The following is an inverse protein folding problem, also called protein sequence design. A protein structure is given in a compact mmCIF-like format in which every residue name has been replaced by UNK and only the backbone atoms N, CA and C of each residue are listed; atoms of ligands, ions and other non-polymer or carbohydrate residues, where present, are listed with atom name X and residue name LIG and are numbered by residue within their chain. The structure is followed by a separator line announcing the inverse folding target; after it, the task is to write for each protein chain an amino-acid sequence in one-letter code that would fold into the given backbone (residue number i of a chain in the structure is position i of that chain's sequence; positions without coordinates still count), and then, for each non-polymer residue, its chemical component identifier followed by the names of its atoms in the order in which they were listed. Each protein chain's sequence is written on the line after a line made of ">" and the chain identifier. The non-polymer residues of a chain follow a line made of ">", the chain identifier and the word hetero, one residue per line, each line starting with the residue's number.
data_IF_070194792907
#
_entry.id   IF_070194792907
#
_cell.length_a   1.000
_cell.length_b   1.000
_cell.length_c   1.000
_cell.angle_alpha   90.00
_cell.angle_beta   90.00
_cell.angle_gamma   90.00
#
_symmetry.space_group_name_H-M   'P 1'
#
loop_
_entity.id
_entity.type
_entity.pdbx_description
1 polymer ?
#
# COMPACT_ATOMS: atom_id res chain seq x y z
N UNK A 1 10.31 -6.54 16.30
CA UNK A 1 10.28 -5.36 17.01
C UNK A 1 10.38 -4.54 16.29
N UNK A 2 10.08 -4.32 15.12
CA UNK A 2 10.42 -2.88 14.27
C UNK A 2 9.31 -2.13 13.01
N UNK A 3 8.23 -3.01 13.16
CA UNK A 3 7.28 -2.49 11.96
C UNK A 3 5.97 -1.83 12.59
N UNK A 4 5.52 -1.80 13.83
CA UNK A 4 4.88 -0.77 14.45
C UNK A 4 4.81 0.86 14.31
N UNK A 5 6.29 1.06 14.66
CA UNK A 5 6.60 2.27 14.53
C UNK A 5 6.08 3.15 13.85
N UNK A 6 5.75 3.11 12.56
CA UNK A 6 5.99 3.84 11.30
C UNK A 6 3.93 4.02 11.16
N UNK A 7 3.52 3.40 11.34
CA UNK A 7 2.24 3.63 11.56
C UNK A 7 1.26 4.13 12.53
N UNK A 8 1.85 4.12 13.94
CA UNK A 8 1.63 5.03 15.14
C UNK A 8 1.65 6.48 14.59
N UNK A 9 2.82 6.92 13.94
CA UNK A 9 3.32 7.94 13.96
C UNK A 9 1.96 8.88 13.39
N UNK A 10 1.82 8.63 12.31
CA UNK A 10 0.58 8.86 10.89
C UNK A 10 -0.31 9.04 12.02
N UNK A 11 -1.20 7.76 12.62
CA UNK A 11 -2.28 8.07 13.28
C UNK A 11 -2.03 9.18 14.77
N UNK A 12 -1.16 9.18 15.14
CA UNK A 12 -0.78 10.39 16.52
C UNK A 12 -0.89 11.17 15.50
N UNK A 13 -0.26 11.63 14.58
CA UNK A 13 -0.05 13.28 14.12
C UNK A 13 -1.85 13.56 13.61
N UNK A 14 -2.51 13.05 12.82
CA UNK A 14 -3.85 12.87 12.54
C UNK A 14 -4.79 13.20 13.72
N UNK A 15 -4.71 12.81 15.25
CA UNK A 15 -5.32 12.65 16.44
C UNK A 15 -4.96 14.16 17.25
N UNK A 16 -3.43 14.29 17.16
CA UNK A 16 -2.71 15.26 18.05
C UNK A 16 -3.23 16.76 16.78
N UNK A 17 -3.65 17.09 15.80
CA UNK A 17 -4.37 17.68 15.27
C UNK A 17 -5.48 17.88 15.11
N UNK A 18 -6.26 17.27 15.70
CA UNK A 18 -8.05 16.88 15.97
C UNK A 18 -7.76 17.85 17.69
N UNK A 19 -7.08 17.13 18.61
CA UNK A 19 -6.47 17.70 20.09
C UNK A 19 -6.69 18.96 19.86
N UNK A 20 -5.81 19.50 19.10
CA UNK A 20 -5.17 21.21 19.28
C UNK A 20 -6.14 22.03 18.77
N UNK A 21 -6.86 21.62 17.79
CA UNK A 21 -7.69 22.39 16.85
C UNK A 21 -8.91 22.74 18.01
N UNK A 22 -9.66 21.02 18.53
CA UNK A 22 -10.53 21.75 19.86
C UNK A 22 -10.43 22.31 20.84
N UNK A 23 -8.99 22.67 21.43
CA UNK A 23 -8.50 23.12 22.27
C UNK A 23 -8.41 24.32 22.35
N UNK A 24 -8.84 24.97 21.23
CA UNK A 24 -8.20 26.45 20.78
C UNK A 24 -9.63 27.27 20.37
N UNK A 25 -10.85 26.43 20.28
CA UNK A 25 -11.85 26.98 20.45
C UNK A 25 -12.70 27.16 21.15
N UNK A 26 -12.42 26.47 22.33
CA UNK A 26 -12.82 26.65 24.00
C UNK A 26 -12.29 27.36 24.82
N UNK A 27 -10.61 27.84 24.05
CA UNK A 27 -10.26 29.00 25.05
C UNK A 27 -10.68 30.23 24.54
N UNK A 28 -10.94 30.56 23.08
CA UNK A 28 -11.33 31.90 22.57
C UNK A 28 -12.42 32.08 23.50
N UNK A 29 -13.45 31.45 23.95
CA UNK A 29 -14.57 32.22 24.40
C UNK A 29 -14.88 33.03 26.16
N UNK A 30 -13.47 33.06 26.73
CA UNK A 30 -13.29 33.33 27.66
C UNK A 30 -12.04 34.22 28.14
N UNK A 31 -11.71 34.72 26.93
CA UNK A 31 -10.89 35.81 27.11
C UNK A 31 -11.07 37.41 26.68
N UNK A 32 -12.60 37.55 26.92
CA UNK A 32 -12.28 38.83 26.08
C UNK A 32 -12.90 39.47 27.30
N UNK A 33 -11.67 40.05 28.15
CA UNK A 33 -11.80 41.03 28.95
C UNK A 33 -10.15 41.28 29.82
N UNK A 34 -9.63 42.19 28.97
CA UNK A 34 -8.25 43.06 29.82
C UNK A 34 -7.34 42.97 28.79
N UNK A 35 -6.99 44.46 27.99
CA UNK A 35 -6.13 44.57 27.29
C UNK A 35 -4.86 44.65 27.76
N UNK A 36 -3.82 43.96 27.15
CA UNK A 36 -2.22 44.60 26.84
C UNK A 36 -1.71 43.45 25.78
N UNK A 37 -2.08 43.93 24.69
CA UNK A 37 -1.39 43.24 23.69
C UNK A 37 0.28 43.27 23.97
N UNK A 38 0.64 42.32 24.38
CA UNK A 38 2.34 41.76 24.38
C UNK A 38 1.89 41.18 23.08
N UNK A 39 2.65 40.84 22.01
CA UNK A 39 3.05 40.50 21.10
C UNK A 39 4.14 39.89 21.58
N UNK A 40 3.87 38.49 22.05
CA UNK A 40 5.02 37.34 22.31
C UNK A 40 5.06 37.07 21.17
N UNK A 41 6.25 37.69 20.20
CA UNK A 41 6.93 36.66 19.07
C UNK A 41 7.45 35.36 19.99
N UNK A 42 6.33 34.96 19.67
CA UNK A 42 7.03 33.38 19.94
C UNK A 42 7.95 33.01 18.60
N UNK A 43 9.47 32.87 19.18
CA UNK A 43 10.05 32.35 17.93
C UNK A 43 9.88 31.20 17.24
N UNK A 44 9.33 31.47 16.05
CA UNK A 44 9.05 30.21 15.36
C UNK A 44 10.46 29.02 15.37
N UNK A 45 10.65 28.41 16.47
CA UNK A 45 11.60 27.98 16.67
C UNK A 45 11.54 26.70 16.02
N UNK A 46 12.08 26.75 14.69
CA UNK A 46 12.97 26.15 13.98
C UNK A 46 12.60 24.47 14.32
N UNK A 47 11.25 23.75 14.29
CA UNK A 47 11.24 22.37 13.41
C UNK A 47 11.47 22.09 12.34
N UNK A 48 11.85 23.74 11.13
CA UNK A 48 12.43 23.74 10.08
C UNK A 48 14.19 23.61 9.73
N UNK A 49 14.99 23.26 11.41
CA UNK A 49 16.18 22.77 11.20
C UNK A 49 16.12 21.49 11.90
N UNK A 50 15.58 20.62 12.06
CA UNK A 50 15.59 19.13 12.32
C UNK A 50 14.93 18.41 11.22
N UNK A 51 14.20 18.95 10.65
CA UNK A 51 13.85 18.02 9.38
C UNK A 51 14.33 18.88 8.24
N UNK A 52 15.41 18.66 7.73
CA UNK A 52 16.27 19.27 6.53
C UNK A 52 14.77 19.92 5.59
N UNK A 53 14.93 20.85 4.86
CA UNK A 53 14.01 21.44 4.01
C UNK A 53 14.33 20.64 2.58
N UNK A 54 13.29 19.70 2.23
CA UNK A 54 13.92 18.90 1.84
C UNK A 54 12.22 18.53 1.44
N UNK A 55 12.14 18.63 -0.30
CA UNK A 55 11.25 17.80 -0.80
C UNK A 55 11.57 16.22 -0.40
N UNK A 56 10.15 15.87 -0.82
CA UNK A 56 10.03 14.06 -0.72
C UNK A 56 10.38 13.72 -1.62
N UNK A 57 11.86 12.54 -1.35
CA UNK A 57 12.21 12.17 -2.51
C UNK A 57 11.08 11.51 -3.79
N UNK A 58 11.15 11.56 -4.87
CA UNK A 58 10.17 11.20 -6.15
C UNK A 58 9.64 9.55 -6.27
N UNK A 59 10.42 8.88 -5.43
CA UNK A 59 10.29 7.25 -5.03
C UNK A 59 9.98 7.22 -3.93
N UNK A 60 9.78 8.45 -3.05
CA UNK A 60 8.86 7.83 -1.75
C UNK A 60 7.36 7.55 -1.77
N UNK A 61 6.74 6.43 -1.04
CA UNK A 61 5.63 6.00 -1.24
C UNK A 61 5.33 5.58 0.34
N UNK A 62 3.79 5.25 0.47
CA UNK A 62 3.22 4.79 1.38
C UNK A 62 2.53 3.29 1.00
N UNK A 63 2.48 2.52 2.29
CA UNK A 63 1.54 1.55 2.25
C UNK A 63 -0.10 1.86 2.39
N UNK A 64 -1.00 1.55 1.52
CA UNK A 64 -2.23 1.48 1.88
C UNK A 64 -2.83 0.24 1.81
N UNK A 65 -4.02 0.28 2.92
CA UNK A 65 -4.59 -0.93 3.24
C UNK A 65 -6.72 -0.95 2.48
N UNK A 66 -6.88 -1.61 2.49
CA UNK A 66 -8.22 -1.47 2.10
C UNK A 66 -8.97 -0.45 2.87
N UNK A 67 -8.67 -0.48 3.75
CA UNK A 67 -10.00 0.31 4.70
C UNK A 67 -9.04 2.03 4.66
N UNK A 68 -8.25 2.48 3.54
CA UNK A 68 -7.34 3.71 4.01
C UNK A 68 -6.68 3.84 2.20
N UNK A 69 -8.13 3.35 1.55
CA UNK A 69 -7.57 3.91 -0.32
C UNK A 69 -8.81 4.40 -0.71
N UNK A 70 -9.35 5.07 0.10
CA UNK A 70 -10.47 5.92 0.04
C UNK A 70 -9.93 7.18 -1.48
N UNK A 71 -10.70 8.43 -1.89
CA UNK A 71 -10.66 9.15 -2.43
C UNK A 71 -9.46 10.61 -1.38
N UNK A 72 -10.07 10.51 -0.21
CA UNK A 72 -9.39 11.22 0.93
C UNK A 72 -8.16 11.18 1.23
N UNK A 73 -7.90 9.72 1.54
CA UNK A 73 -6.89 8.84 1.86
C UNK A 73 -5.11 9.44 0.80
N UNK A 74 -5.93 9.42 -0.92
CA UNK A 74 -5.26 9.47 -2.08
C UNK A 74 -5.03 11.02 -2.24
N UNK A 75 -5.95 11.98 -1.56
CA UNK A 75 -5.87 13.43 -1.56
C UNK A 75 -4.49 13.71 -0.81
N UNK A 76 -4.54 13.03 0.65
CA UNK A 76 -3.56 13.26 1.54
C UNK A 76 -2.39 12.70 1.46
N UNK A 77 -1.97 11.62 0.44
CA UNK A 77 -0.92 11.23 0.03
C UNK A 77 -0.24 11.97 -1.26
N UNK A 78 -1.19 12.45 -2.40
CA UNK A 78 -0.73 13.99 -2.83
C UNK A 78 -0.10 15.00 -2.43
N UNK A 79 -0.98 15.44 -1.64
CA UNK A 79 -1.01 16.82 -0.19
C UNK A 79 0.67 16.57 0.32
N UNK A 80 0.86 15.22 0.80
CA UNK A 80 2.61 15.23 1.20
C UNK A 80 3.61 15.02 0.32
N UNK A 81 3.17 15.19 -1.31
CA UNK A 81 4.12 15.12 -1.99
C UNK A 81 4.80 13.46 -1.97
N UNK A 82 4.31 12.63 -2.09
CA UNK A 82 4.15 11.32 -2.65
C UNK A 82 3.99 11.18 -3.82
N UNK A 83 5.06 10.04 -4.36
CA UNK A 83 4.36 9.44 -5.59
C UNK A 83 3.87 8.34 -5.80
N UNK A 84 3.92 7.43 -4.76
CA UNK A 84 4.13 6.21 -5.04
C UNK A 84 3.12 5.48 -4.04
N UNK A 85 1.95 4.85 -4.31
CA UNK A 85 1.28 3.90 -3.22
C UNK A 85 1.54 2.59 -3.22
N UNK A 86 1.63 1.15 -2.84
CA UNK A 86 1.55 0.30 -2.66
C UNK A 86 0.28 -0.32 -2.11
N UNK A 87 -0.28 -1.16 -2.98
CA UNK A 87 -1.90 -1.84 -2.55
C UNK A 87 -1.93 -3.46 -2.79
N UNK A 88 -2.32 -4.27 -1.74
CA UNK A 88 -2.69 -5.67 -2.44
C UNK A 88 -3.91 -5.49 -3.45
N UNK A 89 -3.59 -6.08 -4.35
CA UNK A 89 -4.86 -7.03 -4.88
C UNK A 89 -5.06 -8.46 -4.55
N UNK A 90 -5.92 -8.67 -4.17
CA UNK A 90 -6.15 -9.74 -3.54
C UNK A 90 -6.93 -10.77 -4.34
N UNK A 91 -6.34 -11.78 -4.47
CA UNK A 91 -6.67 -13.43 -5.48
C UNK A 91 -8.26 -13.43 -5.66
N UNK A 92 -8.55 -14.07 -4.12
CA UNK A 92 -9.69 -14.23 -3.73
C UNK A 92 -10.53 -13.39 -3.83
N UNK A 93 -10.21 -11.82 -3.78
CA UNK A 93 -11.75 -11.11 -4.08
C UNK A 93 -11.62 -10.42 -5.03
N UNK A 94 -10.87 -11.19 -5.97
CA UNK A 94 -11.23 -10.64 -7.74
C UNK A 94 -11.45 -11.49 -8.69
N UNK A 95 -11.15 -13.18 -8.48
CA UNK A 95 -11.63 -14.27 -8.65
C UNK A 95 -12.45 -15.19 -7.50
N UNK A 96 -13.91 -14.86 -7.64
CA UNK A 96 -14.96 -15.57 -6.76
C UNK A 96 -15.13 -16.91 -6.81
N UNK A 97 -15.41 -17.00 -8.32
CA UNK A 97 -15.64 -17.84 -9.28
C UNK A 97 -14.25 -18.34 -10.35
N UNK A 98 -14.25 -19.68 -10.11
CA UNK A 98 -12.89 -20.36 -11.64
C UNK A 98 -12.76 -19.81 -13.02
N UNK A 99 -11.97 -19.07 -13.22
CA UNK A 99 -11.92 -18.21 -14.33
C UNK A 99 -12.44 -17.15 -14.67
N UNK A 100 -13.51 -16.40 -13.39
CA UNK A 100 -14.26 -15.10 -13.31
C UNK A 100 -13.84 -14.08 -12.94
N UNK A 101 -12.87 -12.97 -13.43
CA UNK A 101 -12.09 -12.49 -12.97
C UNK A 101 -13.32 -10.48 -12.83
N UNK A 102 -13.28 -9.92 -11.61
CA UNK A 102 -14.07 -8.79 -11.16
C UNK A 102 -13.22 -8.32 -10.84
N UNK A 103 -12.78 -7.02 -11.69
CA UNK A 103 -11.62 -6.20 -11.10
C UNK A 103 -12.49 -4.43 -10.66
N UNK A 104 -13.70 -4.66 -10.81
CA UNK A 104 -14.38 -3.63 -10.73
C UNK A 104 -14.09 -2.68 -9.56
N UNK A 105 -13.33 -2.91 -8.35
CA UNK A 105 -13.07 -2.46 -7.09
C UNK A 105 -11.61 -1.70 -6.87
N UNK A 106 -11.04 -2.20 -8.22
CA UNK A 106 -9.75 -2.04 -8.47
C UNK A 106 -9.45 -0.77 -9.14
N UNK A 107 -10.12 -1.24 -9.92
CA UNK A 107 -10.23 -0.18 -11.47
C UNK A 107 -10.72 1.45 -10.81
N UNK A 108 -11.55 1.44 -9.59
CA UNK A 108 -11.79 2.52 -8.83
C UNK A 108 -10.65 3.28 -8.65
N UNK A 109 -9.87 1.92 -7.52
CA UNK A 109 -8.40 2.59 -7.02
C UNK A 109 -7.67 3.23 -7.92
N UNK A 110 -7.43 2.39 -9.02
CA UNK A 110 -6.53 2.55 -9.80
C UNK A 110 -6.61 4.01 -10.61
N UNK A 111 -8.05 4.13 -11.04
CA UNK A 111 -8.19 5.67 -11.98
C UNK A 111 -8.06 6.54 -10.69
N UNK A 112 -8.10 6.41 -9.41
CA UNK A 112 -8.36 7.39 -8.52
C UNK A 112 -6.56 7.95 -8.09
N UNK A 113 -5.69 6.82 -7.96
CA UNK A 113 -4.94 6.78 -8.02
C UNK A 113 -4.01 8.19 -9.69
N UNK A 114 -4.27 7.12 -10.72
CA UNK A 114 -3.73 8.09 -11.87
C UNK A 114 -4.65 9.50 -12.17
N UNK A 115 -5.56 9.99 -11.69
CA UNK A 115 -6.34 11.19 -11.77
C UNK A 115 -5.47 12.37 -10.33
N UNK A 116 -4.71 11.68 -9.54
CA UNK A 116 -3.75 12.15 -8.86
C UNK A 116 -2.70 12.29 -8.97
N UNK A 117 -1.91 11.35 -10.42
CA UNK A 117 -0.33 11.13 -10.90
C UNK A 117 0.27 10.01 -10.01
N UNK A 118 -0.61 9.73 -9.18
CA UNK A 118 0.21 8.76 -8.18
C UNK A 118 0.49 7.07 -8.99
N UNK A 119 1.83 6.80 -8.60
CA UNK A 119 2.39 5.45 -9.37
C UNK A 119 1.71 4.49 -8.25
N UNK A 120 1.57 2.96 -8.94
CA UNK A 120 1.08 1.40 -8.13
C UNK A 120 1.89 1.00 -8.19
N UNK A 121 2.37 0.66 -6.60
CA UNK A 121 2.96 -1.05 -6.77
C UNK A 121 2.10 -1.77 -6.30
N UNK A 122 1.33 -2.41 -6.88
CA UNK A 122 0.32 -3.46 -6.96
C UNK A 122 0.88 -4.83 -6.12
N UNK A 123 0.42 -4.99 -5.07
CA UNK A 123 1.19 -6.35 -4.20
C UNK A 123 -0.01 -7.72 -4.85
N UNK A 124 0.19 -8.84 -5.78
CA UNK A 124 -0.92 -9.71 -6.02
C UNK A 124 -0.51 -10.72 -5.29
N UNK A 125 -1.33 -10.95 -4.00
CA UNK A 125 -1.75 -11.16 -2.49
C UNK A 125 -3.43 -12.11 -2.46
N UNK A 126 -3.64 -13.38 -2.01
CA UNK A 126 -2.42 -13.88 -1.40
C UNK A 126 -3.23 -14.64 -2.44
N UNK A 127 -3.37 -16.78 -1.34
CA UNK A 127 -3.78 -17.65 -2.03
C UNK A 127 -5.18 -17.70 -2.28
N UNK A 128 -5.90 -18.38 -3.36
CA UNK A 128 -7.32 -18.58 -3.45
C UNK A 128 -7.76 -19.70 -2.71
N UNK A 129 -8.98 -19.57 -1.94
CA UNK A 129 -9.32 -20.73 -1.35
C UNK A 129 -10.24 -21.75 -2.89
N UNK A 130 -10.50 -21.19 -3.78
CA UNK A 130 -10.87 -22.15 -4.63
C UNK A 130 -9.75 -23.24 -5.86
N UNK A 131 -8.78 -22.47 -5.49
CA UNK A 131 -7.49 -23.92 -5.62
C UNK A 131 -6.49 -24.18 -4.62
N UNK A 132 -6.78 -23.61 -3.57
CA UNK A 132 -5.54 -24.03 -2.38
C UNK A 132 -4.44 -23.00 -2.09
N UNK A 133 -3.60 -23.56 -1.82
CA UNK A 133 -2.08 -22.88 -1.32
C UNK A 133 -1.24 -22.62 -3.39
N UNK A 134 -0.87 -21.92 -3.00
CA UNK A 134 0.34 -21.78 -4.57
C UNK A 134 1.69 -22.27 -4.35
N UNK A 135 2.15 -23.23 -3.07
CA UNK A 135 3.04 -23.78 -3.10
C UNK A 135 2.94 -24.86 -3.93
N UNK A 136 1.73 -25.71 -4.05
CA UNK A 136 1.31 -26.60 -4.85
C UNK A 136 0.37 -26.47 -6.02
N UNK A 137 0.10 -27.36 -6.83
CA UNK A 137 -0.35 -27.56 -8.37
C UNK A 137 -1.57 -27.95 -7.55
N UNK A 138 -2.59 -27.60 -8.64
CA UNK A 138 -2.81 -26.64 -9.60
C UNK A 138 -3.19 -25.21 -8.96
N UNK A 139 -2.93 -24.48 -7.79
CA UNK A 139 -3.14 -23.32 -7.56
C UNK A 139 -2.00 -22.85 -7.73
N UNK A 140 -1.17 -22.94 -8.00
CA UNK A 140 0.44 -22.15 -8.78
C UNK A 140 0.02 -21.63 -10.08
N UNK A 141 -0.22 -22.73 -10.51
CA UNK A 141 -0.70 -22.43 -12.17
C UNK A 141 -1.72 -21.59 -12.58
N UNK A 142 -2.91 -21.58 -11.40
CA UNK A 142 -3.93 -20.72 -11.42
C UNK A 142 -3.66 -19.32 -10.94
N UNK A 143 -2.69 -19.12 -9.85
CA UNK A 143 -1.94 -17.95 -9.53
C UNK A 143 -1.51 -17.68 -10.95
N UNK A 144 -0.98 -18.00 -11.61
CA UNK A 144 -0.18 -17.56 -12.82
C UNK A 144 -1.38 -17.29 -14.10
N UNK A 145 -2.18 -18.15 -13.94
CA UNK A 145 -3.18 -17.24 -15.08
C UNK A 145 -4.00 -15.60 -14.30
N UNK A 146 -4.08 -15.81 -13.22
CA UNK A 146 -5.07 -14.67 -12.64
C UNK A 146 -3.84 -13.83 -12.63
N UNK A 147 -2.28 -13.85 -12.66
CA UNK A 147 -1.23 -13.06 -12.29
C UNK A 147 -1.31 -12.42 -14.14
N UNK A 148 -1.45 -13.24 -15.09
CA UNK A 148 -1.64 -12.96 -16.51
C UNK A 148 -2.98 -11.93 -16.73
N UNK A 149 -4.00 -12.71 -16.13
CA UNK A 149 -5.23 -11.46 -16.40
C UNK A 149 -5.20 -9.93 -15.70
N UNK A 150 -4.39 -10.48 -14.61
CA UNK A 150 -4.09 -8.88 -13.88
C UNK A 150 -3.52 -7.83 -14.77
N UNK A 151 -2.22 -8.39 -15.22
CA UNK A 151 -1.16 -7.23 -15.79
C UNK A 151 -1.95 -7.28 -17.80
N UNK A 152 -2.60 -8.01 -17.89
CA UNK A 152 -3.50 -7.90 -19.11
C UNK A 152 -4.30 -6.92 -19.33
N UNK A 153 -5.09 -6.66 -17.97
CA UNK A 153 -6.54 -5.71 -17.79
C UNK A 153 -5.86 -4.36 -17.67
N UNK A 154 -4.69 -4.18 -16.62
CA UNK A 154 -3.95 -2.82 -16.63
C UNK A 154 -2.94 -2.33 -17.86
N UNK A 155 -2.98 -3.12 -18.61
CA UNK A 155 -2.01 -2.81 -19.60
C UNK A 155 -2.02 -1.65 -20.27
N UNK A 156 -0.45 -0.95 -19.96
CA UNK A 156 -0.49 0.79 -20.33
C UNK A 156 -0.66 1.55 -18.93
N UNK A 157 -1.00 1.16 -17.83
CA UNK A 157 -1.53 1.71 -16.54
C UNK A 157 -0.27 2.09 -15.76
N UNK A 158 0.71 3.18 -14.72
CA UNK A 158 1.68 3.03 -14.02
C UNK A 158 1.61 2.11 -12.78
N UNK A 159 1.73 0.56 -12.99
CA UNK A 159 1.58 -0.25 -12.01
C UNK A 159 2.79 -0.90 -12.28
N UNK A 160 3.72 -1.21 -11.09
CA UNK A 160 5.02 -1.97 -11.40
C UNK A 160 4.09 -3.29 -9.59
N UNK A 161 4.22 -4.77 -10.45
CA UNK A 161 3.66 -5.76 -10.06
C UNK A 161 4.39 -6.44 -9.15
N UNK A 162 3.97 -6.69 -7.59
CA UNK A 162 4.67 -7.50 -7.10
C UNK A 162 4.49 -8.82 -6.77
N UNK A 163 4.90 -9.74 -6.91
CA UNK A 163 4.50 -11.06 -6.84
C UNK A 163 4.68 -11.39 -5.35
N UNK A 164 3.21 -11.93 -4.45
CA UNK A 164 3.22 -12.18 -3.30
C UNK A 164 3.88 -10.97 -1.94
N UNK A 165 3.10 -10.97 -0.66
CA UNK A 165 3.55 -10.56 0.10
C UNK A 165 4.36 -11.03 1.10
N UNK A 166 5.53 -11.09 1.57
CA UNK A 166 6.53 -11.59 2.83
C UNK A 166 6.14 -12.99 2.95
N UNK A 167 7.11 -13.53 1.28
CA UNK A 167 6.83 -14.98 1.20
C UNK A 167 7.85 -15.34 2.09
N UNK A 168 8.65 -14.79 2.67
CA UNK A 168 9.86 -15.41 3.65
C UNK A 168 9.04 -15.43 5.17
N UNK A 169 8.36 -15.15 5.46
CA UNK A 169 7.35 -15.02 6.60
C UNK A 169 6.54 -16.38 6.70
N UNK A 170 6.30 -16.40 8.21
CA UNK A 170 4.81 -17.96 8.49
C UNK A 170 3.77 -17.07 8.39
N UNK A 171 3.48 -16.21 8.15
CA UNK A 171 2.25 -15.70 8.21
C UNK A 171 1.65 -15.36 7.09
N UNK A 172 2.48 -15.16 6.20
CA UNK A 172 1.82 -14.78 4.82
C UNK A 172 2.63 -16.41 3.85
N UNK A 173 3.64 -17.08 4.13
CA UNK A 173 3.82 -18.49 3.53
C UNK A 173 3.68 -19.34 4.04
N UNK A 174 3.83 -19.48 5.33
CA UNK A 174 3.98 -20.54 6.01
C UNK A 174 2.83 -21.26 6.24
N UNK A 175 2.43 -22.36 6.26
CA UNK A 175 1.21 -23.21 6.75
C UNK A 175 1.97 -23.63 8.29
N UNK A 176 0.76 -23.81 9.52
CA UNK A 176 1.40 -24.44 10.72
C UNK A 176 2.25 -24.08 11.53
N UNK A 177 2.78 -23.21 11.78
CA UNK A 177 3.33 -22.80 13.34
C UNK A 177 5.09 -22.85 13.10
N UNK A 178 5.50 -23.27 12.54
CA UNK A 178 7.06 -23.35 12.01
C UNK A 178 7.61 -22.52 11.52
N UNK A 179 8.86 -22.03 12.12
CA UNK A 179 9.75 -20.88 12.05
C UNK A 179 10.04 -20.34 10.44
N UNK A 180 9.77 -19.09 10.21
CA UNK A 180 10.21 -18.76 9.27
C UNK A 180 11.68 -18.90 8.69
N UNK A 181 11.73 -18.55 7.73
CA UNK A 181 13.66 -18.13 6.71
C UNK A 181 13.81 -20.09 6.85
N UNK A 182 13.13 -20.86 6.12
CA UNK A 182 13.04 -22.09 5.60
C UNK A 182 13.95 -22.07 4.02
N UNK A 183 14.86 -22.71 3.98
CA UNK A 183 15.18 -22.91 2.61
C UNK A 183 14.07 -22.96 1.54
N UNK A 184 13.10 -23.95 2.04
CA UNK A 184 12.16 -24.61 1.25
C UNK A 184 11.13 -23.34 0.78
N UNK A 185 10.86 -22.41 1.80
CA UNK A 185 10.29 -21.12 1.54
C UNK A 185 10.33 -20.15 0.59
N UNK A 186 11.85 -20.44 0.02
CA UNK A 186 13.06 -19.23 -0.58
C UNK A 186 12.71 -20.14 -2.34
N UNK A 187 12.74 -21.62 -2.15
CA UNK A 187 12.40 -22.22 -3.53
C UNK A 187 10.90 -22.67 -3.80
N UNK A 188 10.50 -23.03 -3.22
CA UNK A 188 8.31 -22.50 -3.30
C UNK A 188 8.51 -21.57 -3.57
N UNK A 189 8.58 -20.29 -3.53
CA UNK A 189 8.54 -18.96 -3.92
C UNK A 189 9.13 -18.86 -5.33
N UNK A 190 10.34 -19.36 -5.56
CA UNK A 190 10.72 -19.62 -6.63
C UNK A 190 10.08 -20.01 -7.61
N UNK A 191 9.47 -21.18 -7.36
CA UNK A 191 8.72 -22.14 -7.97
C UNK A 191 7.51 -21.16 -8.26
N UNK A 192 6.68 -20.31 -7.67
CA UNK A 192 5.65 -19.55 -8.02
C UNK A 192 5.97 -18.22 -8.91
N UNK A 193 6.90 -17.81 -8.96
CA UNK A 193 7.34 -16.92 -9.60
C UNK A 193 8.14 -17.21 -10.88
N UNK A 194 8.67 -18.42 -10.90
CA UNK A 194 8.94 -19.00 -12.29
C UNK A 194 7.34 -19.76 -13.32
N UNK A 195 6.62 -19.86 -12.46
CA UNK A 195 5.10 -20.43 -13.85
C UNK A 195 4.41 -18.57 -13.46
N UNK A 196 4.57 -17.75 -12.61
CA UNK A 196 4.30 -16.59 -13.11
C UNK A 196 4.74 -15.64 -14.17
N UNK A 197 5.90 -15.60 -13.86
CA UNK A 197 6.43 -14.29 -14.99
C UNK A 197 6.45 -14.55 -16.15
N UNK A 198 6.96 -15.88 -17.14
CA UNK A 198 6.31 -16.19 -17.89
C UNK A 198 4.90 -15.74 -18.37
N UNK A 199 4.11 -16.40 -17.93
CA UNK A 199 2.20 -16.27 -18.09
C UNK A 199 2.33 -14.25 -17.81
N UNK A 200 2.75 -13.87 -16.99
CA UNK A 200 2.58 -12.26 -16.96
C UNK A 200 3.11 -11.51 -18.28
N UNK A 201 4.05 -12.10 -18.81
CA UNK A 201 5.17 -11.38 -19.68
C UNK A 201 4.53 -11.87 -21.16
N UNK A 202 3.83 -12.76 -20.92
CA UNK A 202 3.32 -13.45 -22.36
C UNK A 202 1.75 -12.80 -22.46
N UNK A 203 1.15 -12.30 -21.85
CA UNK A 203 -0.02 -11.20 -21.64
C UNK A 203 0.56 -9.82 -21.42
N UNK A 204 1.11 -9.24 -21.19
CA UNK A 204 2.12 -7.86 -21.08
C UNK A 204 3.37 -7.84 -21.42
N UNK A 205 4.39 -7.86 -22.41
CA UNK A 205 5.33 -7.68 -22.31
C UNK A 205 6.33 -6.87 -21.45
N UNK A 206 5.18 -5.62 -21.72
CA UNK A 206 6.21 -4.38 -20.49
C UNK A 206 5.61 -4.20 -19.58
N UNK A 207 5.25 -4.82 -18.60
CA UNK A 207 4.89 -4.72 -17.65
C UNK A 207 6.00 -5.13 -16.38
N UNK A 208 5.81 -4.06 -16.00
CA UNK A 208 7.34 -4.24 -14.77
C UNK A 208 6.97 -5.23 -13.35
N UNK A 209 7.66 -6.04 -13.15
CA UNK A 209 7.31 -7.04 -12.26
C UNK A 209 8.61 -6.97 -11.21
N UNK A 210 8.40 -7.27 -9.82
CA UNK A 210 9.19 -7.39 -8.56
C UNK A 210 8.62 -8.42 -7.73
N UNK A 211 10.41 -9.06 -7.72
CA UNK A 211 9.94 -10.48 -7.02
C UNK A 211 10.98 -10.89 -5.85
#
# INVERSE_FOLDING_TARGET
>A
MGKDFFFYRLYVYSNIMKIGLVMNVKLLKNLAFLGLLSFSVFPSFALSKIIPDGTIPYNMGVQLKGDTDGPEDLDRVQELGMKWVRRGFIWESIEREKGVYDFSQYDRFVNDCEKRGLKIIGCMAFSNKLYGHVKDEPARSAYADFAAELVKHYKGRNIIWEIWNEPNTMTFWGRHGKVGNSPQYAREYTDLVRAAVPAMKKANPDCAILA
#
